data_IF_229407477565
#
_entry.id   IF_229407477565
#
_cell.length_a   1.000
_cell.length_b   1.000
_cell.length_c   1.000
_cell.angle_alpha   90.00
_cell.angle_beta   90.00
_cell.angle_gamma   90.00
#
_symmetry.space_group_name_H-M   'P 1'
#
loop_
_entity.id
_entity.type
_entity.pdbx_description
1 polymer ?
#
# COMPACT_ATOMS: atom_id res chain seq x y z
N UNK A 1 -22.84 11.78 -25.43
CA UNK A 1 -21.55 11.25 -25.48
C UNK A 1 -20.51 12.04 -24.28
N UNK A 2 -20.75 13.15 -24.02
CA UNK A 2 -19.79 13.68 -22.52
C UNK A 2 -20.67 13.17 -21.55
N UNK A 3 -21.72 12.95 -21.14
CA UNK A 3 -22.11 12.27 -19.49
C UNK A 3 -22.01 10.24 -19.65
N UNK A 4 -21.83 9.95 -20.13
CA UNK A 4 -21.34 8.61 -20.52
C UNK A 4 -19.81 8.81 -20.68
N UNK A 5 -18.75 9.23 -21.05
CA UNK A 5 -17.41 9.66 -20.81
C UNK A 5 -17.43 9.79 -18.85
N UNK A 6 -18.38 10.48 -18.48
CA UNK A 6 -18.14 11.14 -17.16
C UNK A 6 -18.64 10.02 -16.29
N UNK A 7 -19.86 9.48 -16.41
CA UNK A 7 -19.90 8.34 -15.88
C UNK A 7 -18.71 6.95 -16.12
N UNK A 8 -18.23 6.94 -16.98
CA UNK A 8 -17.28 5.91 -16.79
C UNK A 8 -16.12 6.28 -16.37
N UNK A 9 -15.76 7.50 -16.05
CA UNK A 9 -14.58 8.44 -15.32
C UNK A 9 -15.01 8.08 -13.98
N UNK A 10 -15.75 8.42 -13.47
CA UNK A 10 -16.61 8.24 -11.96
C UNK A 10 -16.45 6.89 -11.65
N UNK A 11 -16.54 5.60 -12.40
CA UNK A 11 -16.65 4.58 -12.51
C UNK A 11 -14.94 4.18 -12.09
N UNK A 12 -14.05 4.52 -13.00
CA UNK A 12 -12.70 4.50 -12.55
C UNK A 12 -12.10 4.69 -11.47
N UNK A 13 -12.78 6.11 -11.09
CA UNK A 13 -12.21 6.38 -9.59
C UNK A 13 -12.76 5.85 -8.70
N UNK A 14 -14.17 4.99 -8.74
CA UNK A 14 -14.48 4.10 -7.43
C UNK A 14 -13.37 3.01 -7.50
N UNK A 15 -13.39 2.51 -8.92
CA UNK A 15 -12.45 1.20 -8.81
C UNK A 15 -11.20 1.28 -8.25
N UNK A 16 -10.42 2.45 -8.71
CA UNK A 16 -9.47 2.62 -8.03
C UNK A 16 -9.39 2.62 -6.23
N UNK A 17 -10.03 4.05 -5.93
CA UNK A 17 -10.43 3.49 -4.55
C UNK A 17 -10.87 2.43 -3.96
N UNK A 18 -11.76 1.74 -4.60
CA UNK A 18 -11.50 0.45 -4.16
C UNK A 18 -10.18 -0.20 -4.07
N UNK A 19 -9.55 -0.49 -4.69
CA UNK A 19 -8.37 -1.38 -5.15
C UNK A 19 -7.61 -0.42 -3.19
N UNK A 20 -7.30 0.77 -3.09
CA UNK A 20 -6.95 1.18 -2.00
C UNK A 20 -7.15 0.87 -0.98
N UNK A 21 -8.79 0.78 -0.65
CA UNK A 21 -9.43 0.06 0.60
C UNK A 21 -8.95 -0.98 0.82
N UNK A 22 -8.43 -2.18 -0.31
CA UNK A 22 -8.19 -3.35 -0.54
C UNK A 22 -6.70 -3.66 0.46
N UNK A 23 -5.72 -2.69 -0.45
CA UNK A 23 -4.62 -2.17 -0.41
C UNK A 23 -4.49 -2.66 1.46
N UNK A 24 -5.24 -1.36 1.69
CA UNK A 24 -5.03 -0.62 2.97
C UNK A 24 -5.44 -1.92 4.19
N UNK A 25 -6.15 -2.81 3.72
CA UNK A 25 -6.94 -4.17 4.59
C UNK A 25 -5.37 -4.87 4.65
N UNK A 26 -5.37 -5.35 3.77
CA UNK A 26 -4.19 -6.24 3.24
C UNK A 26 -2.55 -5.61 4.25
N UNK A 27 -2.36 -4.20 4.40
CA UNK A 27 -1.02 -4.26 5.08
C UNK A 27 -1.76 -4.24 6.46
N UNK A 28 -3.10 -3.49 7.27
CA UNK A 28 -3.10 -3.93 8.60
C UNK A 28 -3.75 -5.12 9.22
N UNK A 29 -3.81 -5.91 8.00
CA UNK A 29 -3.87 -7.90 8.48
C UNK A 29 -2.68 -8.12 8.61
N UNK A 30 -1.81 -7.80 7.79
CA UNK A 30 -0.38 -8.36 7.67
C UNK A 30 0.60 -7.76 8.83
N UNK A 31 0.72 -6.49 9.35
CA UNK A 31 0.65 -6.18 10.57
C UNK A 31 0.08 -6.62 11.76
N UNK A 32 -1.16 -7.07 11.93
CA UNK A 32 -1.66 -7.62 12.54
C UNK A 32 -1.27 -9.07 12.92
N UNK A 33 -0.81 -10.02 11.87
CA UNK A 33 -0.97 -11.42 11.42
C UNK A 33 0.52 -11.06 12.50
N UNK A 34 1.97 -10.46 12.10
CA UNK A 34 2.77 -10.25 12.98
C UNK A 34 3.50 -9.89 14.13
N UNK A 35 2.32 -9.00 14.56
CA UNK A 35 2.29 -8.57 15.90
C UNK A 35 1.45 -9.56 16.67
N UNK A 36 1.00 -10.34 16.19
CA UNK A 36 -0.56 -11.19 17.15
C UNK A 36 0.70 -12.42 16.71
N UNK A 37 1.43 -12.43 16.05
CA UNK A 37 1.83 -13.72 15.48
C UNK A 37 1.05 -15.24 15.07
N UNK A 38 0.08 -14.34 13.97
CA UNK A 38 -0.74 -15.37 13.45
C UNK A 38 -0.72 -15.90 12.51
N UNK A 39 -0.58 -17.14 12.11
CA UNK A 39 -0.04 -17.72 10.94
C UNK A 39 -1.16 -17.88 9.75
N UNK A 40 -2.39 -18.31 10.45
CA UNK A 40 -3.78 -18.17 9.62
C UNK A 40 -4.21 -16.91 8.75
N UNK A 41 -4.17 -15.52 10.00
CA UNK A 41 -3.92 -14.61 9.36
C UNK A 41 -2.87 -14.04 7.92
N UNK A 42 -1.61 -14.16 8.03
CA UNK A 42 -0.65 -14.08 7.26
C UNK A 42 -0.84 -14.81 6.22
N UNK A 43 -1.15 -16.18 5.97
CA UNK A 43 -1.73 -17.08 4.99
C UNK A 43 -2.72 -16.64 4.11
N UNK A 44 -3.79 -15.96 4.79
CA UNK A 44 -5.49 -15.24 4.03
C UNK A 44 -4.36 -14.02 3.36
N UNK A 45 -3.72 -13.43 3.89
CA UNK A 45 -3.06 -11.93 3.24
C UNK A 45 -2.59 -12.11 2.01
N UNK A 46 -1.76 -13.39 1.56
CA UNK A 46 -1.01 -14.12 0.51
C UNK A 46 -2.22 -14.50 -0.15
N UNK A 47 -3.00 -15.30 0.13
CA UNK A 47 -3.88 -15.85 -0.53
C UNK A 47 -4.94 -14.63 -1.58
N UNK A 48 -4.87 -13.58 -0.64
CA UNK A 48 -5.90 -12.91 -1.04
C UNK A 48 -5.49 -11.73 -2.13
N UNK A 49 -4.06 -11.26 -2.08
CA UNK A 49 -3.38 -10.66 -3.16
C UNK A 49 -3.79 -10.44 -4.84
N UNK A 50 -3.86 -12.06 -4.66
CA UNK A 50 -4.86 -12.32 -6.22
C UNK A 50 -6.19 -11.24 -6.52
N UNK A 51 -6.71 -10.23 -5.51
CA UNK A 51 -7.41 -9.66 -5.68
C UNK A 51 -7.11 -7.92 -6.52
N UNK A 52 -5.84 -7.80 -5.74
CA UNK A 52 -5.16 -6.34 -6.08
C UNK A 52 -5.23 -6.65 -7.47
N UNK A 53 -4.22 -7.93 -7.65
CA UNK A 53 -3.51 -7.94 -8.97
C UNK A 53 -5.10 -8.00 -10.65
N UNK A 54 -6.43 -8.20 -10.02
CA UNK A 54 -7.33 -8.20 -10.39
C UNK A 54 -8.06 -7.08 -10.65
N UNK A 55 -8.02 -6.28 -9.98
CA UNK A 55 -8.00 -4.80 -9.62
C UNK A 55 -6.84 -3.79 -10.35
N UNK A 56 -5.48 -3.89 -10.73
CA UNK A 56 -4.77 -3.58 -11.21
C UNK A 56 -5.18 -3.94 -13.29
N UNK A 57 -5.49 -5.43 -13.23
CA UNK A 57 -5.85 -5.48 -15.30
C UNK A 57 -7.23 -4.60 -15.15
N UNK A 58 -8.06 -4.88 -14.07
CA UNK A 58 -9.35 -4.22 -14.17
C UNK A 58 -9.05 -2.35 -14.84
N UNK A 59 -8.54 -1.65 -13.64
CA UNK A 59 -8.35 -0.40 -13.85
C UNK A 59 -7.37 -0.38 -15.21
N UNK A 60 -6.63 -0.74 -15.36
CA UNK A 60 -6.17 -0.81 -16.86
C UNK A 60 -6.80 -1.10 -18.03
N UNK A 61 -7.49 -1.65 -18.30
CA UNK A 61 -8.74 -1.85 -19.29
C UNK A 61 -9.51 -0.92 -19.27
N UNK A 62 -9.79 -0.10 -17.98
CA UNK A 62 -10.65 0.83 -18.12
C UNK A 62 -10.35 2.39 -19.01
N UNK A 63 -8.31 2.44 -18.11
CA UNK A 63 -8.16 3.34 -18.57
C UNK A 63 -7.80 2.98 -20.25
N UNK A 64 -7.68 1.90 -21.05
CA UNK A 64 -7.25 1.96 -22.71
C UNK A 64 -8.58 2.04 -23.14
N UNK A 65 -9.35 1.72 -22.52
CA UNK A 65 -11.14 1.87 -22.54
C UNK A 65 -11.10 3.17 -23.38
N UNK A 66 -11.41 3.99 -22.15
CA UNK A 66 -11.43 5.25 -22.24
C UNK A 66 -10.77 6.04 -23.03
N UNK A 67 -9.23 5.85 -23.33
CA UNK A 67 -8.62 6.30 -24.24
C UNK A 67 -8.82 5.86 -25.21
N UNK A 68 -9.38 5.24 -25.39
CA UNK A 68 -9.60 4.52 -27.07
C UNK A 68 -11.16 5.36 -27.08
N UNK A 69 -12.25 5.02 -26.90
CA UNK A 69 -13.10 5.77 -26.90
C UNK A 69 -13.55 7.11 -27.38
N UNK A 70 -12.73 7.77 -26.97
CA UNK A 70 -13.54 9.62 -26.12
C UNK A 70 -12.15 10.09 -26.42
N UNK A 71 -11.19 9.85 -26.73
CA UNK A 71 -9.95 10.79 -26.90
C UNK A 71 -9.61 12.32 -26.31
N UNK A 72 -10.28 11.92 -24.65
CA UNK A 72 -9.60 12.70 -23.89
C UNK A 72 -8.79 13.82 -23.73
N UNK A 73 -8.30 15.20 -23.72
CA UNK A 73 -7.80 16.01 -23.61
C UNK A 73 -7.38 17.22 -21.95
N UNK A 74 -6.35 17.24 -22.20
CA UNK A 74 -5.96 18.03 -21.04
C UNK A 74 -5.78 17.57 -19.87
N UNK A 75 -6.89 17.90 -19.29
CA UNK A 75 -6.88 17.61 -18.05
C UNK A 75 -7.30 16.09 -17.95
N UNK A 76 -7.90 15.29 -18.24
CA UNK A 76 -8.73 14.26 -18.46
C UNK A 76 -7.88 13.10 -18.92
N UNK A 77 -6.87 13.53 -19.91
CA UNK A 77 -5.75 12.87 -20.70
C UNK A 77 -5.00 12.54 -19.31
N UNK A 78 -4.34 13.49 -18.52
CA UNK A 78 -3.65 13.21 -17.80
C UNK A 78 -4.24 12.67 -16.48
N UNK A 79 -5.55 12.62 -16.31
CA UNK A 79 -5.60 11.77 -14.93
C UNK A 79 -5.69 10.23 -15.39
N UNK A 80 -6.06 10.40 -16.67
CA UNK A 80 -6.28 8.71 -17.12
C UNK A 80 -4.73 8.21 -16.85
N UNK A 81 -3.66 8.64 -17.43
CA UNK A 81 -2.33 8.01 -17.30
C UNK A 81 -1.79 8.36 -16.35
N UNK A 82 -2.26 9.20 -15.46
CA UNK A 82 -1.65 8.98 -13.90
C UNK A 82 -2.39 8.23 -13.32
N UNK A 83 -3.63 7.36 -13.27
CA UNK A 83 -4.27 6.45 -12.54
C UNK A 83 -3.54 5.56 -12.91
N UNK A 84 -2.96 5.28 -14.22
CA UNK A 84 -2.39 3.80 -14.50
C UNK A 84 -1.08 3.99 -13.94
N UNK A 85 -0.15 4.73 -13.76
CA UNK A 85 0.63 5.09 -13.01
C UNK A 85 0.60 4.54 -11.06
N UNK A 86 -0.71 5.33 -10.64
CA UNK A 86 -0.77 4.92 -9.22
C UNK A 86 -0.96 3.65 -8.95
N UNK A 87 -1.84 3.20 -9.94
CA UNK A 87 -2.38 1.46 -10.00
C UNK A 87 -1.12 0.84 -9.90
N UNK A 88 0.23 0.95 -10.89
CA UNK A 88 1.21 0.12 -10.30
C UNK A 88 1.62 0.50 -8.95
N UNK A 89 1.46 1.58 -8.38
CA UNK A 89 1.71 2.17 -7.15
C UNK A 89 1.44 1.37 -6.47
N UNK A 90 0.09 1.02 -6.35
CA UNK A 90 -0.60 0.39 -5.14
C UNK A 90 -0.57 -0.99 -5.50
N UNK A 91 -0.27 -1.53 -6.80
CA UNK A 91 0.02 -3.48 -6.87
C UNK A 91 1.27 -3.49 -5.97
N UNK A 92 1.75 -2.35 -6.22
CA UNK A 92 3.40 -2.92 -5.50
C UNK A 92 3.95 -2.94 -4.08
N UNK A 93 2.54 -1.88 -3.34
CA UNK A 93 2.05 -1.56 -2.01
C UNK A 93 1.00 -3.17 -1.72
N UNK A 94 0.62 -3.38 -2.32
CA UNK A 94 -0.07 -5.16 -2.15
C UNK A 94 1.42 -5.99 -1.79
N UNK A 95 2.10 -6.24 -2.56
CA UNK A 95 3.49 -6.93 -2.83
C UNK A 95 3.81 -6.23 -1.59
N UNK A 96 4.41 -5.57 -1.27
CA UNK A 96 4.83 -5.28 0.57
C UNK A 96 3.60 -5.94 1.74
N UNK A 97 2.80 -5.80 1.33
CA UNK A 97 1.71 -6.46 3.16
C UNK A 97 1.95 -7.93 2.20
N UNK A 98 2.09 -8.47 1.42
CA UNK A 98 2.63 -9.99 1.48
C UNK A 98 3.71 -10.12 1.65
N UNK A 99 5.02 -9.45 1.08
CA UNK A 99 6.00 -9.54 1.88
C UNK A 99 6.08 -9.39 3.27
N UNK A 100 5.38 -8.82 4.23
CA UNK A 100 5.55 -8.68 5.77
C UNK A 100 4.56 -9.73 6.11
N UNK A 101 3.45 -10.10 5.47
CA UNK A 101 3.10 -11.62 5.92
C UNK A 101 3.75 -13.01 6.08
N UNK A 102 4.92 -13.37 4.72
CA UNK A 102 5.56 -14.14 4.94
C UNK A 102 6.63 -13.70 5.70
N UNK A 103 7.13 -12.69 5.67
CA UNK A 103 7.82 -12.44 7.21
C UNK A 103 7.02 -13.03 8.82
N UNK A 104 6.23 -12.74 8.68
CA UNK A 104 5.73 -13.00 9.93
C UNK A 104 5.65 -14.39 10.29
N UNK A 105 5.10 -15.33 8.69
CA UNK A 105 5.41 -16.36 8.79
C UNK A 105 6.47 -17.29 9.31
N UNK A 106 7.41 -16.79 8.55
CA UNK A 106 9.14 -17.14 8.94
C UNK A 106 9.65 -16.60 10.64
N UNK A 107 8.92 -15.81 10.88
CA UNK A 107 9.47 -15.01 12.71
C UNK A 107 8.80 -15.90 13.40
N UNK A 108 6.94 -16.17 13.35
CA UNK A 108 6.02 -17.04 14.02
C UNK A 108 7.30 -18.15 14.53
N UNK A 109 7.84 -18.39 13.92
CA UNK A 109 8.75 -19.71 14.09
C UNK A 109 9.62 -20.07 15.14
N UNK A 110 10.13 -18.43 15.56
CA UNK A 110 11.45 -18.42 16.30
C UNK A 110 10.95 -17.58 17.83
N UNK A 111 11.08 -17.92 18.88
CA UNK A 111 10.76 -16.90 20.06
C UNK A 111 11.17 -15.48 19.73
N UNK A 112 9.88 -14.47 19.57
CA UNK A 112 9.64 -13.10 19.41
C UNK A 112 10.93 -12.49 19.98
N UNK A 113 11.68 -11.36 19.05
CA UNK A 113 12.98 -11.17 19.30
C UNK A 113 12.38 -9.94 20.72
N UNK A 114 11.58 -8.74 20.44
CA UNK A 114 11.11 -7.98 20.83
C UNK A 114 9.57 -7.55 20.65
N UNK A 115 9.15 -6.67 21.41
CA UNK A 115 7.76 -5.97 21.20
C UNK A 115 7.51 -5.51 20.10
N UNK A 116 6.68 -5.49 18.98
CA UNK A 116 6.79 -4.61 17.85
C UNK A 116 5.96 -3.42 18.24
N UNK A 117 6.64 -2.20 18.73
CA UNK A 117 5.48 -1.23 18.93
C UNK A 117 6.15 -0.19 17.52
N UNK A 118 7.06 0.19 17.26
CA UNK A 118 7.15 1.08 16.17
C UNK A 118 7.10 0.71 14.34
N UNK A 119 6.69 -0.68 14.36
CA UNK A 119 6.18 -1.09 13.12
C UNK A 119 4.90 -1.22 13.03
N UNK A 120 3.51 -0.83 13.84
CA UNK A 120 2.84 -0.94 13.64
C UNK A 120 2.38 0.76 13.61
N UNK A 121 2.99 1.47 14.64
CA UNK A 121 3.11 2.74 14.29
C UNK A 121 3.38 3.50 13.14
N UNK A 122 4.69 2.90 12.38
CA UNK A 122 4.98 3.10 10.91
C UNK A 122 4.16 2.45 9.66
N UNK A 123 3.31 1.41 10.32
CA UNK A 123 2.60 1.10 9.10
C UNK A 123 1.05 1.88 9.16
N UNK A 124 0.66 2.59 10.28
CA UNK A 124 -0.29 3.01 10.35
C UNK A 124 -0.27 4.64 9.88
N UNK A 125 1.28 5.38 9.74
CA UNK A 125 1.08 6.60 9.19
C UNK A 125 1.29 6.20 7.26
N UNK A 126 2.00 5.20 7.26
CA UNK A 126 1.89 4.88 5.86
C UNK A 126 0.85 4.03 5.01
N UNK A 127 -0.15 3.60 5.53
CA UNK A 127 -1.90 3.39 5.27
C UNK A 127 -2.79 4.98 5.10
N UNK A 128 -2.04 6.12 6.30
CA UNK A 128 -2.67 7.50 5.93
C UNK A 128 -1.97 8.05 4.71
N UNK A 129 -0.94 7.91 4.72
CA UNK A 129 -0.20 8.84 3.69
C UNK A 129 -0.54 8.02 2.27
N UNK A 130 -1.32 6.98 1.69
CA UNK A 130 -1.24 6.02 0.80
C UNK A 130 -3.09 6.48 1.12
N UNK A 131 -3.78 6.44 1.83
CA UNK A 131 -5.00 7.63 1.67
C UNK A 131 -5.33 8.61 1.49
N UNK A 132 -4.32 9.71 1.93
CA UNK A 132 -4.74 10.93 1.60
C UNK A 132 -3.61 11.21 0.59
N UNK A 133 -2.90 10.23 -0.70
CA UNK A 133 -2.64 10.77 -1.89
C UNK A 133 -3.51 10.16 -2.52
N UNK A 134 -4.49 8.87 -2.62
CA UNK A 134 -5.42 8.61 -3.01
C UNK A 134 -7.03 9.84 -2.97
N UNK A 135 -6.73 10.26 -1.75
CA UNK A 135 -7.80 11.36 -1.72
C UNK A 135 -7.34 13.13 -2.56
N UNK A 136 -6.06 13.63 -2.12
CA UNK A 136 -5.65 14.00 -2.96
C UNK A 136 -5.85 14.09 -4.43
N UNK A 137 -5.61 12.76 -5.27
CA UNK A 137 -5.44 12.50 -6.64
C UNK A 137 -7.15 12.65 -7.07
N UNK A 138 -8.01 11.87 -6.48
CA UNK A 138 -9.41 12.13 -6.84
C UNK A 138 -10.12 13.42 -6.59
N UNK A 139 -10.23 14.33 -5.61
CA UNK A 139 -10.16 15.90 -4.94
C UNK A 139 -9.73 16.64 -6.33
N UNK A 140 -8.22 15.91 -6.37
CA UNK A 140 -7.63 17.66 -7.66
C UNK A 140 -6.68 18.35 -6.21
N UNK A 141 -6.75 17.99 -4.70
CA UNK A 141 -6.03 18.52 -3.95
C UNK A 141 -4.71 18.79 -3.74
N UNK A 142 -4.02 19.79 -4.29
CA UNK A 142 -2.23 20.26 -4.27
C UNK A 142 -1.75 19.96 -3.08
N UNK A 143 -3.00 20.65 -2.02
CA UNK A 143 -2.34 21.42 -0.44
C UNK A 143 -2.31 19.82 0.27
N UNK A 144 -2.74 19.40 -0.32
CA UNK A 144 -2.87 17.90 0.61
C UNK A 144 -2.31 16.67 0.11
N UNK A 145 -1.70 16.87 -1.23
CA UNK A 145 -0.59 15.81 -1.87
C UNK A 145 0.85 16.76 -1.56
N UNK A 146 1.22 17.59 -1.31
CA UNK A 146 2.33 18.00 -1.15
C UNK A 146 2.04 18.04 0.30
N UNK A 147 1.22 18.26 1.13
CA UNK A 147 1.71 18.01 2.97
C UNK A 147 2.17 16.39 2.66
N UNK A 148 1.39 15.47 2.57
CA UNK A 148 1.36 13.88 2.63
C UNK A 148 2.75 13.59 2.46
N UNK A 149 3.98 14.62 0.82
CA UNK A 149 5.16 14.17 0.66
C UNK A 149 6.03 14.59 1.46
N UNK A 150 5.76 15.19 3.47
CA UNK A 150 6.28 15.85 4.14
C UNK A 150 6.01 14.79 4.98
N UNK A 151 5.46 13.99 5.34
CA UNK A 151 4.64 12.52 6.19
C UNK A 151 5.87 11.97 6.05
N UNK A 152 6.65 12.05 4.87
CA UNK A 152 7.27 10.79 4.66
C UNK A 152 8.36 10.73 5.31
N UNK A 153 9.26 11.86 6.25
CA UNK A 153 10.30 12.09 7.16
C UNK A 153 9.77 11.30 8.31
N UNK A 154 8.45 11.58 8.52
CA UNK A 154 8.28 10.92 9.87
C UNK A 154 8.89 9.18 9.52
N UNK A 155 8.18 8.52 8.76
CA UNK A 155 8.35 6.96 8.49
C UNK A 155 9.68 6.85 8.02
N UNK A 156 10.59 7.76 7.11
CA UNK A 156 12.14 7.29 7.44
C UNK A 156 12.61 7.28 8.51
N UNK A 157 12.07 8.23 9.37
CA UNK A 157 12.53 8.45 10.89
C UNK A 157 12.19 7.40 11.59
N UNK A 158 11.42 6.52 12.05
CA UNK A 158 10.93 5.12 12.32
C UNK A 158 11.52 4.28 12.12
N UNK A 159 11.88 4.59 10.73
CA UNK A 159 12.88 2.98 9.99
C UNK A 159 13.89 3.19 10.59
N UNK A 160 14.87 4.63 10.62
CA UNK A 160 15.80 4.39 11.01
C UNK A 160 15.96 4.08 12.23
N UNK A 161 14.80 4.69 13.18
CA UNK A 161 15.12 4.16 15.00
C UNK A 161 15.14 2.74 14.66
N UNK A 162 14.05 2.07 13.80
CA UNK A 162 14.07 0.63 14.43
C UNK A 162 15.23 -0.50 13.43
N UNK A 163 15.70 0.56 12.97
CA UNK A 163 16.96 -0.62 12.51
C UNK A 163 18.33 -0.38 13.10
N UNK A 164 18.35 1.20 14.33
CA UNK A 164 19.86 1.30 14.92
C UNK A 164 19.14 -0.15 16.08
N UNK A 165 18.17 -0.48 16.58
CA UNK A 165 17.60 -0.49 17.65
C UNK A 165 17.73 -2.05 17.13
N UNK A 166 17.90 -2.95 16.07
CA UNK A 166 18.16 -4.46 15.39
C UNK A 166 19.06 -4.38 15.57
N UNK A 167 20.38 -3.41 15.24
CA UNK A 167 21.82 -3.73 15.00
C UNK A 167 22.27 -3.91 16.73
N UNK A 168 21.43 -3.28 17.64
CA UNK A 168 21.99 -3.65 18.80
C UNK A 168 21.61 -4.95 19.39
N UNK A 169 20.68 -5.65 19.03
CA UNK A 169 20.02 -6.97 18.89
C UNK A 169 21.15 -7.83 18.62
N UNK A 170 21.69 -7.56 17.35
CA UNK A 170 22.68 -8.45 16.17
C UNK A 170 23.93 -8.50 16.68
N UNK A 171 24.59 -7.18 17.54
CA UNK A 171 25.48 -7.29 18.18
C UNK A 171 25.70 -7.39 19.24
N UNK A 172 24.94 -7.95 20.35
CA UNK A 172 24.70 -8.37 21.48
C UNK A 172 24.85 -9.98 21.43
N UNK A 173 24.07 -10.25 21.04
CA UNK A 173 24.01 -11.77 20.07
C UNK A 173 23.60 -12.09 18.85
N UNK A 174 24.65 -12.74 18.08
CA UNK A 174 24.86 -12.70 16.94
C UNK A 174 24.02 -14.28 16.21
N UNK A 175 23.32 -14.92 17.37
CA UNK A 175 21.72 -15.87 17.35
C UNK A 175 20.70 -15.33 17.15
N UNK A 176 20.79 -13.87 17.28
CA UNK A 176 19.21 -12.89 16.87
C UNK A 176 19.23 -12.20 15.52
N UNK A 177 20.37 -12.53 14.69
CA UNK A 177 20.56 -12.14 13.02
C UNK A 177 19.81 -12.86 12.11
N UNK A 178 19.48 -14.20 12.75
CA UNK A 178 18.36 -14.63 11.51
C UNK A 178 16.67 -13.51 11.94
N UNK A 179 16.27 -13.26 12.44
CA UNK A 179 14.86 -12.65 13.44
C UNK A 179 15.21 -11.33 13.64
N UNK A 180 16.44 -10.47 13.14
CA UNK A 180 16.62 -9.15 13.52
C UNK A 180 16.36 -9.21 12.80
#
# INVERSE_FOLDING_TARGET
MQRHFHEELEALKQTLLAMGGLVEDQIRRAMKALVERDDVLAQEVIDRDRQVNTYDVEIDEQCVKLLALHQPAASDLRFITTTMKIVTDLERIGDQAVNIAQRALELNRDPQLKPYIDLPRMADKAQRMMKESLDAFVAGDTALARQVCGEDAEVDALKEQIFRELLTFMMEDPRTIPRA
#
